data_IF_300354573313
#
_entry.id   IF_300354573313
#
_cell.length_a   1.000
_cell.length_b   1.000
_cell.length_c   1.000
_cell.angle_alpha   90.00
_cell.angle_beta   90.00
_cell.angle_gamma   90.00
#
_symmetry.space_group_name_H-M   'P 1'
#
loop_
_entity.id
_entity.type
_entity.pdbx_description
1 polymer ?
#
# COMPACT_ATOMS: atom_id res chain seq x y z
N UNK A 1 -13.51 15.82 21.18
CA UNK A 1 -13.52 15.74 19.64
C UNK A 1 -12.44 16.26 19.49
N UNK A 2 -11.46 16.21 18.69
CA UNK A 2 -10.52 16.61 18.41
C UNK A 2 -10.34 16.88 17.34
N UNK A 3 -10.28 18.29 16.50
CA UNK A 3 -10.02 17.87 14.93
C UNK A 3 -9.10 17.71 14.75
N UNK A 4 -8.82 16.84 13.38
CA UNK A 4 -7.24 16.65 12.75
C UNK A 4 -6.93 17.80 11.94
N UNK A 5 -6.74 19.32 12.93
CA UNK A 5 -5.94 20.09 12.34
C UNK A 5 -4.93 20.24 11.65
N UNK A 6 -4.97 20.95 10.25
CA UNK A 6 -3.74 21.10 9.94
C UNK A 6 -2.21 21.43 10.40
N UNK A 7 -1.85 21.69 10.27
CA UNK A 7 -0.23 21.86 9.95
C UNK A 7 0.38 21.96 8.10
N UNK A 8 0.87 23.09 8.26
CA UNK A 8 0.95 23.16 6.83
C UNK A 8 2.40 22.22 6.88
N UNK A 9 2.73 21.99 5.80
CA UNK A 9 3.95 21.46 5.56
C UNK A 9 3.89 22.22 4.13
N UNK A 10 4.05 23.57 3.80
CA UNK A 10 5.79 24.20 3.26
C UNK A 10 6.43 23.34 3.04
N UNK A 11 7.39 23.39 2.06
CA UNK A 11 8.55 22.61 2.12
C UNK A 11 8.66 20.67 2.18
N UNK A 12 8.13 20.24 1.16
CA UNK A 12 8.92 18.70 1.09
C UNK A 12 9.20 18.36 -0.51
N UNK A 13 8.16 19.05 -1.47
CA UNK A 13 7.86 19.24 -2.86
C UNK A 13 9.36 19.70 -3.48
N UNK A 14 10.93 18.73 -2.97
CA UNK A 14 11.72 18.94 -3.71
C UNK A 14 12.08 18.09 -4.67
N UNK A 15 12.81 18.38 -6.10
CA UNK A 15 12.93 17.75 -7.65
C UNK A 15 13.45 16.22 -7.60
N UNK A 16 13.24 15.72 -6.19
CA UNK A 16 13.05 14.44 -6.09
C UNK A 16 11.71 13.23 -5.89
N UNK A 17 10.61 14.57 -6.07
CA UNK A 17 9.09 13.83 -6.15
C UNK A 17 8.81 13.53 -7.26
N UNK A 18 9.34 13.71 -8.86
CA UNK A 18 9.00 13.31 -9.74
C UNK A 18 9.44 11.85 -9.93
N UNK A 19 10.90 11.22 -9.20
CA UNK A 19 11.41 10.16 -9.59
C UNK A 19 10.62 9.06 -8.74
N UNK A 20 10.01 9.32 -7.31
CA UNK A 20 9.38 8.68 -6.59
C UNK A 20 7.72 8.43 -7.60
N UNK A 21 7.40 9.18 -8.17
CA UNK A 21 6.29 9.12 -8.73
C UNK A 21 5.90 7.98 -9.84
N UNK A 22 7.42 7.85 -10.67
CA UNK A 22 7.53 6.82 -11.60
C UNK A 22 7.50 5.73 -11.30
N UNK A 23 8.61 5.23 -9.99
CA UNK A 23 8.57 4.43 -9.12
C UNK A 23 7.58 3.08 -8.57
N UNK A 24 7.88 2.39 -9.44
CA UNK A 24 6.59 1.44 -9.37
C UNK A 24 7.11 0.08 -8.92
N UNK A 25 7.39 -0.17 -7.68
CA UNK A 25 8.55 -1.23 -7.08
C UNK A 25 7.82 -2.83 -7.22
N UNK A 26 6.22 -3.11 -6.86
CA UNK A 26 5.54 -3.95 -7.30
C UNK A 26 5.91 -4.13 -8.55
N UNK A 27 5.72 -3.45 -10.10
CA UNK A 27 5.69 -4.13 -11.25
C UNK A 27 7.29 -3.75 -11.74
N UNK A 28 7.94 -3.52 -11.40
CA UNK A 28 9.63 -3.55 -10.83
C UNK A 28 9.94 -4.95 -10.99
N UNK A 29 9.21 -5.10 -10.13
CA UNK A 29 10.30 -6.75 -9.34
C UNK A 29 9.21 -7.67 -9.83
N UNK A 30 8.13 -7.22 -10.53
CA UNK A 30 7.19 -8.68 -11.44
C UNK A 30 7.79 -8.47 -12.58
N UNK A 31 7.97 -7.44 -13.78
CA UNK A 31 8.44 -7.92 -15.11
C UNK A 31 9.62 -7.50 -15.53
N UNK A 32 10.03 -7.54 -16.60
CA UNK A 32 10.78 -7.38 -17.02
C UNK A 32 11.53 -5.64 -17.46
N UNK A 33 10.49 -5.18 -17.15
CA UNK A 33 10.76 -3.09 -16.91
C UNK A 33 11.43 -2.82 -15.75
N UNK A 34 11.80 -3.55 -14.76
CA UNK A 34 12.53 -3.16 -13.63
C UNK A 34 13.93 -3.28 -13.97
N UNK A 35 14.31 -4.50 -14.98
CA UNK A 35 16.08 -4.67 -15.29
C UNK A 35 15.71 -3.31 -16.12
N UNK A 36 15.38 -3.13 -16.67
CA UNK A 36 15.39 -1.67 -17.98
C UNK A 36 15.78 -0.66 -17.53
N UNK A 37 15.07 -0.08 -16.27
CA UNK A 37 14.89 0.87 -15.41
C UNK A 37 15.33 1.31 -13.84
N UNK A 38 16.18 0.40 -13.13
CA UNK A 38 16.19 0.45 -11.81
C UNK A 38 17.77 1.32 -12.13
N UNK A 39 18.28 1.43 -12.57
CA UNK A 39 19.27 2.45 -12.68
C UNK A 39 19.05 4.01 -12.52
N UNK A 40 17.83 3.85 -12.73
CA UNK A 40 17.21 5.38 -12.60
C UNK A 40 16.57 5.55 -11.04
N UNK A 41 16.72 4.53 -10.96
CA UNK A 41 16.31 4.77 -9.21
C UNK A 41 17.64 4.32 -8.16
N UNK A 42 18.39 4.64 -8.04
CA UNK A 42 19.94 4.29 -7.30
C UNK A 42 19.58 4.52 -6.12
N UNK A 43 20.00 3.36 -4.78
CA UNK A 43 19.54 3.12 -3.11
C UNK A 43 18.15 2.92 -3.36
N UNK A 44 17.41 2.47 -3.85
CA UNK A 44 15.77 1.55 -3.74
C UNK A 44 16.15 0.17 -3.89
N UNK A 45 15.02 -0.42 -3.30
CA UNK A 45 15.15 -2.24 -3.36
C UNK A 45 15.21 -2.30 -4.93
N UNK A 46 14.67 -2.08 -5.80
CA UNK A 46 14.26 -2.65 -7.31
C UNK A 46 16.31 -2.66 -7.68
N UNK A 47 16.85 -1.31 -7.65
CA UNK A 47 18.33 -0.77 -7.79
C UNK A 47 19.34 -1.84 -7.26
N UNK A 48 19.02 -2.19 -5.70
CA UNK A 48 19.36 -3.04 -5.21
C UNK A 48 19.49 -4.29 -5.52
N UNK A 49 18.06 -4.70 -6.12
CA UNK A 49 17.54 -6.18 -6.20
C UNK A 49 18.40 -6.32 -7.97
N UNK A 50 18.69 -5.69 -8.37
CA UNK A 50 19.16 -5.40 -10.06
C UNK A 50 20.18 -5.66 -10.23
N UNK A 51 21.14 -5.29 -9.43
CA UNK A 51 22.67 -5.50 -8.91
C UNK A 51 22.55 -7.12 -8.73
N UNK A 52 21.51 -7.68 -7.69
CA UNK A 52 22.23 -9.02 -7.41
C UNK A 52 21.50 -10.02 -8.38
N UNK A 53 21.04 -9.87 -9.49
CA UNK A 53 20.40 -10.49 -10.49
C UNK A 53 19.53 -9.86 -11.65
N UNK A 54 19.66 -10.87 -12.26
CA UNK A 54 18.69 -10.48 -13.66
C UNK A 54 17.10 -10.68 -13.61
N UNK A 55 16.57 -12.31 -12.83
CA UNK A 55 15.26 -12.68 -12.71
C UNK A 55 14.69 -11.58 -12.36
N UNK A 56 13.56 -11.46 -12.93
CA UNK A 56 12.21 -11.03 -12.33
C UNK A 56 11.98 -11.80 -11.32
N UNK A 57 10.83 -11.21 -10.30
CA UNK A 57 10.13 -12.56 -9.18
C UNK A 57 11.09 -13.12 -8.54
N UNK A 58 12.27 -12.98 -7.93
CA UNK A 58 13.13 -14.03 -7.63
C UNK A 58 12.80 -13.55 -5.56
N UNK A 59 11.84 -14.21 -5.14
CA UNK A 59 11.65 -13.83 -3.91
C UNK A 59 12.60 -14.10 -2.56
N UNK A 60 13.86 -14.79 -3.15
CA UNK A 60 15.23 -14.99 -2.52
C UNK A 60 15.82 -13.82 -2.26
N UNK A 61 16.22 -13.33 -3.10
CA UNK A 61 16.91 -12.52 -3.61
C UNK A 61 16.35 -10.97 -3.10
N UNK A 62 15.21 -10.49 -3.65
CA UNK A 62 14.08 -9.85 -2.89
C UNK A 62 14.15 -9.79 -1.36
N UNK A 63 14.14 -10.69 -0.58
CA UNK A 63 14.61 -10.66 0.89
C UNK A 63 15.86 -10.23 1.61
N UNK A 64 16.91 -11.12 0.80
CA UNK A 64 18.25 -9.98 1.35
C UNK A 64 18.00 -8.79 0.91
N UNK A 65 17.86 -8.20 -0.33
CA UNK A 65 17.61 -7.02 -0.43
C UNK A 65 16.98 -6.44 0.70
N UNK A 66 16.11 -6.60 0.85
CA UNK A 66 15.17 -6.18 2.05
C UNK A 66 15.52 -5.88 3.13
N UNK A 67 16.32 -6.86 3.91
CA UNK A 67 17.27 -7.06 5.03
C UNK A 67 18.39 -6.11 5.06
N UNK A 68 19.24 -6.18 4.28
CA UNK A 68 20.12 -4.80 3.70
C UNK A 68 19.74 -3.33 3.64
N UNK A 69 18.72 -3.35 2.64
CA UNK A 69 18.17 -2.05 2.50
C UNK A 69 17.67 -1.59 4.24
N UNK A 70 17.01 -2.59 4.55
CA UNK A 70 16.48 -2.22 6.31
C UNK A 70 17.76 -1.67 6.95
N UNK A 71 18.47 -2.60 7.12
CA UNK A 71 19.47 -2.19 7.95
C UNK A 71 20.74 -1.29 7.51
N UNK A 72 20.23 -0.89 6.67
CA UNK A 72 21.80 0.51 6.34
C UNK A 72 21.09 1.89 6.65
N UNK A 73 19.34 1.70 6.23
CA UNK A 73 18.66 2.97 6.53
C UNK A 73 17.90 3.05 7.49
N UNK A 74 18.29 1.64 8.19
CA UNK A 74 17.81 2.22 9.96
C UNK A 74 16.69 1.90 9.97
N UNK A 75 15.52 0.76 9.36
CA UNK A 75 13.84 1.22 8.93
C UNK A 75 13.61 0.46 10.32
N UNK A 76 12.50 1.43 10.98
CA UNK A 76 12.19 0.57 11.89
C UNK A 76 11.22 -0.64 11.95
N UNK A 77 11.07 -1.52 11.81
CA UNK A 77 10.00 -2.80 11.83
C UNK A 77 8.74 -2.98 12.78
N UNK A 78 7.74 -2.85 12.46
CA UNK A 78 6.72 -2.93 13.30
C UNK A 78 6.85 -3.83 15.15
N UNK A 79 6.17 -3.36 15.82
CA UNK A 79 6.64 -4.20 17.29
C UNK A 79 5.56 -5.63 16.69
N UNK A 80 6.10 -6.72 17.53
CA UNK A 80 5.77 -8.19 17.14
C UNK A 80 4.38 -8.07 17.58
N UNK A 81 3.33 -7.70 18.40
CA UNK A 81 2.53 -7.60 18.73
C UNK A 81 1.47 -6.32 18.17
N UNK A 82 1.81 -5.67 16.76
CA UNK A 82 1.37 -4.17 16.22
C UNK A 82 1.79 -5.45 14.92
N UNK A 83 -0.30 -5.45 14.29
CA UNK A 83 -0.80 -5.74 12.62
C UNK A 83 -0.43 -4.79 12.11
N UNK A 84 0.14 -4.59 10.68
CA UNK A 84 0.19 -4.02 9.70
C UNK A 84 -1.19 -3.85 8.75
N UNK A 85 -1.75 -3.30 8.73
CA UNK A 85 -2.65 -3.47 7.38
C UNK A 85 -2.74 -2.41 6.50
N UNK A 86 -2.56 -2.97 4.99
CA UNK A 86 -2.65 -1.56 3.66
C UNK A 86 -3.61 -1.57 3.81
N UNK A 87 -3.95 -0.69 2.96
CA UNK A 87 -4.99 0.18 2.27
C UNK A 87 -4.69 0.50 1.58
N UNK A 88 -5.78 0.23 -0.25
CA UNK A 88 -5.65 0.66 -1.10
C UNK A 88 -6.38 1.90 -1.15
N UNK A 89 -5.42 2.93 -1.72
CA UNK A 89 -6.14 4.47 -2.26
C UNK A 89 -5.73 5.20 -3.20
N UNK A 90 -5.75 6.55 -2.96
CA UNK A 90 -5.59 6.97 -4.37
C UNK A 90 -6.30 6.74 -5.78
N UNK A 91 -5.66 6.94 -7.24
CA UNK A 91 -6.81 6.57 -8.42
C UNK A 91 -7.64 5.38 -8.20
N UNK A 92 -7.53 4.82 -7.69
CA UNK A 92 -8.92 3.03 -7.64
C UNK A 92 -9.83 3.88 -7.17
N UNK A 93 -9.51 4.74 -5.71
CA UNK A 93 -10.66 5.30 -4.90
C UNK A 93 -11.01 6.32 -5.49
N UNK A 94 -10.16 7.27 -5.54
CA UNK A 94 -10.79 8.60 -5.79
C UNK A 94 -11.03 8.96 -7.24
N UNK A 95 -10.36 8.05 -7.95
CA UNK A 95 -11.16 7.99 -9.64
C UNK A 95 -12.98 7.74 -9.57
N UNK A 96 -13.10 6.78 -8.74
CA UNK A 96 -14.06 6.00 -9.31
C UNK A 96 -15.71 6.71 -9.10
N UNK A 97 -16.72 5.88 -10.10
CA UNK A 97 -17.54 6.34 -9.63
C UNK A 97 -18.56 6.26 -8.12
N UNK A 98 -17.67 5.33 -7.72
CA UNK A 98 -18.53 4.39 -6.36
C UNK A 98 -18.21 5.43 -5.36
N UNK A 99 -19.28 5.48 -4.27
CA UNK A 99 -18.85 5.99 -2.85
C UNK A 99 -18.07 5.16 -1.76
N UNK A 100 -17.44 5.95 -1.06
CA UNK A 100 -17.11 5.16 0.25
C UNK A 100 -17.79 4.27 0.70
N UNK A 101 -19.27 4.28 1.11
CA UNK A 101 -20.00 3.23 1.84
C UNK A 101 -20.54 2.31 0.90
N UNK A 102 -20.47 2.64 -1.03
CA UNK A 102 -20.40 1.70 -1.81
C UNK A 102 -19.74 0.93 -1.46
N UNK A 103 -18.17 1.46 -1.28
CA UNK A 103 -17.25 0.42 -1.62
C UNK A 103 -17.26 -0.50 -0.15
N UNK A 104 -17.61 -0.25 1.59
CA UNK A 104 -17.90 -1.01 2.40
C UNK A 104 -19.10 -1.58 2.54
N UNK A 105 -19.96 -1.25 1.67
CA UNK A 105 -21.30 -2.22 1.94
C UNK A 105 -21.34 -3.60 1.02
N UNK A 106 -20.51 -3.60 -0.31
CA UNK A 106 -20.23 -4.45 -1.51
C UNK A 106 -18.90 -4.46 -1.85
N UNK A 107 -18.96 -6.36 -2.37
CA UNK A 107 -17.72 -6.20 -3.21
C UNK A 107 -17.73 -5.75 -4.28
N UNK A 108 -16.69 -4.75 -5.18
CA UNK A 108 -16.54 -4.21 -6.58
C UNK A 108 -15.13 -4.83 -7.14
N UNK A 109 -15.18 -5.04 -7.86
CA UNK A 109 -14.13 -5.58 -8.92
C UNK A 109 -14.26 -5.13 -10.58
N UNK A 110 -13.72 -3.62 -10.17
CA UNK A 110 -12.93 -2.72 -11.38
C UNK A 110 -11.43 -2.27 -11.57
N UNK A 111 -11.20 -1.71 -12.68
CA UNK A 111 -10.43 -1.04 -13.44
C UNK A 111 -10.28 -0.05 -13.94
N UNK A 112 -10.15 1.08 -13.73
CA UNK A 112 -10.17 2.44 -14.68
C UNK A 112 -9.24 1.84 -16.19
N UNK A 113 -10.37 1.88 -16.92
CA UNK A 113 -9.90 1.60 -18.31
C UNK A 113 -9.05 3.26 -19.07
N UNK A 114 -8.03 3.30 -19.54
CA UNK A 114 -7.74 4.46 -19.41
C UNK A 114 -8.33 4.97 -21.53
N UNK A 115 -8.40 3.78 -22.27
CA UNK A 115 -8.40 3.98 -23.62
C UNK A 115 -9.78 4.62 -23.75
N UNK A 116 -11.21 3.90 -22.55
CA UNK A 116 -12.23 4.32 -22.75
C UNK A 116 -12.94 5.07 -21.70
N UNK A 117 -11.92 5.66 -20.94
CA UNK A 117 -12.12 6.80 -19.79
C UNK A 117 -12.85 6.26 -18.83
N UNK A 118 -13.48 5.12 -18.74
CA UNK A 118 -14.58 4.58 -18.05
C UNK A 118 -14.16 2.97 -16.95
N UNK A 119 -14.62 3.04 -16.37
CA UNK A 119 -14.57 1.84 -14.86
C UNK A 119 -14.97 0.57 -15.80
N UNK A 120 -14.27 -0.45 -15.86
CA UNK A 120 -14.28 -1.54 -16.69
C UNK A 120 -14.48 -2.88 -15.04
N UNK A 121 -15.28 -3.65 -15.44
CA UNK A 121 -16.00 -4.76 -14.37
C UNK A 121 -14.18 -5.88 -14.52
N UNK A 122 -13.62 -6.24 -13.81
CA UNK A 122 -13.00 -7.18 -13.75
C UNK A 122 -13.17 -7.93 -12.26
N UNK A 123 -13.16 -9.45 -13.15
CA UNK A 123 -13.17 -10.55 -12.11
C UNK A 123 -12.38 -10.83 -11.21
N UNK A 124 -11.37 -10.18 -11.47
CA UNK A 124 -10.21 -10.38 -10.36
C UNK A 124 -9.67 -9.59 -9.91
N UNK A 125 -10.45 -8.40 -9.78
CA UNK A 125 -9.65 -7.02 -9.29
C UNK A 125 -10.44 -6.75 -8.58
N UNK A 126 -10.36 -7.26 -7.12
CA UNK A 126 -10.70 -6.61 -5.43
C UNK A 126 -9.82 -5.33 -5.06
N UNK A 127 -9.50 -4.28 -5.22
CA UNK A 127 -8.98 -3.64 -4.23
C UNK A 127 -8.94 -3.14 -3.29
N UNK A 128 -10.33 -2.78 -2.96
CA UNK A 128 -11.13 -1.89 -2.36
C UNK A 128 -11.73 -3.01 -1.54
N UNK A 129 -11.62 -3.16 0.04
CA UNK A 129 -12.03 -4.56 0.41
C UNK A 129 -13.37 -3.68 1.24
N UNK A 130 -14.25 -4.10 2.14
CA UNK A 130 -15.62 -3.86 2.57
C UNK A 130 -15.59 -4.12 4.19
N UNK A 131 -16.52 -3.60 4.60
CA UNK A 131 -16.77 -3.30 5.80
C UNK A 131 -16.75 -4.80 6.34
N UNK A 132 -17.73 -5.80 5.96
CA UNK A 132 -17.73 -7.04 6.45
C UNK A 132 -16.43 -7.77 6.19
N UNK A 133 -15.18 -7.16 5.23
CA UNK A 133 -14.43 -8.00 5.48
C UNK A 133 -13.00 -7.84 6.56
N UNK A 134 -13.31 -6.36 6.95
CA UNK A 134 -12.46 -5.99 8.28
C UNK A 134 -13.34 -6.49 9.54
N UNK A 135 -14.45 -6.40 9.63
CA UNK A 135 -15.20 -7.14 11.04
C UNK A 135 -14.23 -8.42 11.16
N UNK A 136 -14.17 -9.10 9.94
CA UNK A 136 -13.49 -10.59 9.84
C UNK A 136 -12.20 -10.67 10.94
N UNK A 137 -11.60 -9.70 9.84
CA UNK A 137 -9.96 -9.34 10.44
C UNK A 137 -9.79 -8.77 11.93
N UNK A 138 -10.91 -8.31 12.62
CA UNK A 138 -11.21 -7.78 13.71
C UNK A 138 -11.02 -8.85 14.37
N UNK A 139 -11.90 -9.98 14.39
CA UNK A 139 -12.22 -11.02 14.88
C UNK A 139 -11.39 -12.41 14.91
N UNK A 140 -10.68 -11.91 13.65
CA UNK A 140 -9.18 -13.21 14.03
C UNK A 140 -8.21 -12.40 14.90
N UNK A 141 -7.76 -10.87 14.53
CA UNK A 141 -7.15 -10.54 15.66
C UNK A 141 -7.34 -10.50 16.99
N UNK A 142 -8.83 -10.26 17.41
CA UNK A 142 -8.88 -10.72 18.69
C UNK A 142 -8.91 -12.23 19.29
N UNK A 143 -9.03 -13.10 18.47
CA UNK A 143 -8.66 -14.66 18.85
C UNK A 143 -7.11 -14.50 18.68
N UNK A 144 -6.14 -14.00 18.80
CA UNK A 144 -4.75 -13.29 17.97
C UNK A 144 -4.36 -12.95 19.40
N UNK A 145 -5.10 -12.49 20.42
CA UNK A 145 -5.42 -11.51 21.27
C UNK A 145 -3.79 -10.40 20.33
N UNK A 146 -4.35 -9.78 19.48
CA UNK A 146 -3.60 -8.27 19.24
C UNK A 146 -4.46 -7.10 19.34
N UNK A 147 -4.00 -6.44 20.12
CA UNK A 147 -4.71 -4.72 20.23
C UNK A 147 -4.16 -4.12 19.68
N UNK A 148 -3.14 -3.98 18.97
CA UNK A 148 -2.59 -2.96 18.07
C UNK A 148 -2.11 -3.28 16.75
N UNK A 149 -2.74 -1.73 16.05
CA UNK A 149 -2.49 -2.06 14.57
C UNK A 149 -2.13 -0.50 14.19
N UNK A 150 -1.67 -0.54 12.64
CA UNK A 150 -1.04 0.80 11.98
C UNK A 150 -1.26 0.40 10.74
N UNK A 151 -1.60 1.38 9.95
CA UNK A 151 -2.21 1.32 8.70
C UNK A 151 -1.01 2.25 7.78
N UNK A 152 -0.94 1.24 6.93
CA UNK A 152 0.22 1.93 5.55
C UNK A 152 -0.85 1.85 4.31
N UNK A 153 -1.36 3.06 3.49
CA UNK A 153 -1.77 3.57 2.73
C UNK A 153 -0.72 5.10 1.73
N UNK A 154 -1.21 5.00 1.05
CA UNK A 154 -0.50 6.29 -0.12
C UNK A 154 -1.34 7.22 -0.66
N UNK A 155 -1.88 8.39 -0.05
CA UNK A 155 -2.69 9.47 -0.55
C UNK A 155 -2.16 9.95 -2.32
N UNK A 156 -1.10 10.08 -2.24
CA UNK A 156 -0.04 10.78 -3.54
C UNK A 156 0.08 9.77 -4.69
N UNK A 157 -0.53 8.46 -4.76
CA UNK A 157 0.41 7.63 -5.38
C UNK A 157 -0.89 8.16 -7.39
N UNK A 158 -0.06 8.80 -7.86
CA UNK A 158 -0.52 8.66 -9.10
C UNK A 158 1.25 8.40 -10.45
N UNK A 159 0.76 7.05 -10.68
CA UNK A 159 1.46 6.26 -12.10
C UNK A 159 1.99 6.97 -12.86
N UNK A 160 1.20 8.16 -13.55
CA UNK A 160 1.33 8.45 -14.49
C UNK A 160 1.69 10.28 -14.46
N UNK A 161 2.58 11.01 -15.09
CA UNK A 161 3.15 12.06 -14.77
C UNK A 161 2.18 13.14 -15.44
N UNK A 162 2.11 13.80 -15.19
CA UNK A 162 1.12 15.23 -16.49
C UNK A 162 1.93 15.01 -17.69
N UNK A 163 2.05 14.71 -18.25
CA UNK A 163 2.23 14.55 -20.32
C UNK A 163 1.77 15.35 -20.46
N UNK A 164 1.46 15.69 -21.66
CA UNK A 164 0.70 17.37 -22.33
C UNK A 164 -0.16 17.09 -22.48
N UNK A 165 -0.64 15.75 -23.00
CA UNK A 165 -2.02 14.91 -23.19
C UNK A 165 -2.78 14.64 -22.13
N UNK A 166 -1.68 14.42 -20.52
CA UNK A 166 -3.18 13.57 -19.39
C UNK A 166 -2.77 14.66 -18.35
N UNK A 167 -3.60 15.88 -18.78
CA UNK A 167 -4.12 16.61 -17.81
C UNK A 167 -5.01 16.29 -16.14
N UNK A 168 -5.74 15.49 -16.70
CA UNK A 168 -6.62 14.89 -15.55
C UNK A 168 -6.33 13.64 -14.81
N UNK A 169 -4.78 13.46 -14.25
CA UNK A 169 -4.95 12.15 -13.48
C UNK A 169 -4.30 12.19 -11.97
N UNK A 170 -4.23 13.50 -11.87
CA UNK A 170 -3.99 13.98 -10.32
C UNK A 170 -5.36 13.77 -10.05
N UNK A 171 -5.67 12.61 -8.93
CA UNK A 171 -6.65 12.94 -7.93
C UNK A 171 -6.23 14.52 -6.80
N UNK A 172 -6.93 15.27 -7.65
CA UNK A 172 -6.41 16.69 -7.19
C UNK A 172 -7.38 16.84 -5.82
N UNK A 173 -8.19 15.90 -5.54
CA UNK A 173 -9.36 15.51 -4.54
C UNK A 173 -8.98 14.31 -4.15
N UNK A 174 -8.41 14.08 -2.63
CA UNK A 174 -7.95 12.45 -1.89
C UNK A 174 -9.13 12.40 -1.06
N UNK A 175 -10.56 13.11 -1.33
CA UNK A 175 -11.37 12.84 -0.10
C UNK A 175 -11.89 11.70 -0.01
N UNK A 176 -11.86 10.45 -0.89
CA UNK A 176 -12.74 9.19 -0.73
C UNK A 176 -11.72 8.77 -0.07
N UNK A 177 -10.58 8.49 -0.82
CA UNK A 177 -9.19 7.91 0.26
C UNK A 177 -9.17 8.55 1.39
N UNK A 178 -8.65 9.53 1.90
CA UNK A 178 -9.09 10.44 2.83
C UNK A 178 -10.73 9.68 4.10
N UNK A 179 -11.72 9.96 3.66
CA UNK A 179 -13.27 9.03 3.86
C UNK A 179 -12.68 7.38 4.49
N UNK A 180 -12.60 6.85 3.63
CA UNK A 180 -12.35 5.64 3.59
C UNK A 180 -11.21 5.33 4.51
N UNK A 181 -10.00 5.74 4.67
CA UNK A 181 -9.07 5.45 5.49
C UNK A 181 -10.19 5.88 7.07
N UNK A 182 -10.47 6.94 7.00
CA UNK A 182 -10.89 7.62 8.19
C UNK A 182 -12.25 6.48 8.77
N UNK A 183 -12.75 5.65 7.98
CA UNK A 183 -13.93 4.69 8.10
C UNK A 183 -13.24 3.36 8.76
N UNK A 184 -12.22 3.00 8.00
CA UNK A 184 -11.55 1.77 8.41
C UNK A 184 -10.61 2.04 10.19
N UNK A 185 -9.83 3.46 10.14
CA UNK A 185 -9.43 3.49 11.69
C UNK A 185 -10.62 3.73 12.25
N UNK A 186 -12.14 4.01 12.47
CA UNK A 186 -12.82 4.05 13.45
C UNK A 186 -13.35 3.09 13.75
N UNK A 187 -13.53 1.84 12.83
CA UNK A 187 -14.17 0.38 12.53
C UNK A 187 -13.07 0.15 13.79
N UNK A 188 -11.76 0.23 13.82
CA UNK A 188 -10.80 -0.62 14.64
C UNK A 188 -10.65 0.32 16.07
N UNK A 189 -10.73 1.46 16.32
CA UNK A 189 -11.06 1.95 17.91
C UNK A 189 -11.99 1.68 18.17
N UNK A 190 -13.63 1.53 17.26
CA UNK A 190 -14.53 0.97 18.02
C UNK A 190 -14.58 0.06 18.45
N UNK A 191 -13.60 -1.29 18.22
CA UNK A 191 -13.69 -2.15 18.73
C UNK A 191 -12.37 -2.69 19.47
N UNK A 192 -12.17 -1.47 20.12
CA UNK A 192 -11.14 -1.02 21.50
C UNK A 192 -9.49 -1.77 21.11
N UNK A 193 -9.27 -1.46 19.43
CA UNK A 193 -7.67 -1.70 18.93
C UNK A 193 -6.57 -0.42 19.45
N UNK A 194 -5.60 -0.19 19.92
CA UNK A 194 -5.08 0.86 20.14
C UNK A 194 -4.75 1.27 18.27
N UNK A 195 -5.10 2.30 17.67
CA UNK A 195 -4.70 2.40 16.20
C UNK A 195 -3.66 3.18 16.16
N UNK A 196 -2.23 2.59 15.79
CA UNK A 196 -0.84 3.72 16.44
C UNK A 196 -0.62 4.44 15.07
N UNK A 197 -0.20 5.53 15.27
CA UNK A 197 0.13 6.45 14.21
C UNK A 197 1.35 6.14 13.53
N UNK A 198 1.46 6.23 12.62
CA UNK A 198 2.59 5.91 11.20
C UNK A 198 2.83 6.91 10.45
N UNK A 199 4.22 7.41 10.44
CA UNK A 199 4.20 8.74 9.79
C UNK A 199 4.53 7.87 8.56
N UNK A 200 4.17 8.65 7.07
CA UNK A 200 4.20 7.79 6.01
C UNK A 200 5.47 8.28 5.24
N UNK A 201 6.32 7.16 4.84
CA UNK A 201 8.01 7.16 4.25
C UNK A 201 7.45 6.95 2.58
N UNK A 202 8.99 6.27 2.16
CA UNK A 202 8.93 6.37 0.85
C UNK A 202 8.32 5.08 1.02
N UNK A 203 7.94 4.49 -0.64
CA UNK A 203 7.40 3.32 -1.22
C UNK A 203 8.21 2.30 -0.59
N UNK A 204 9.41 2.43 -0.79
CA UNK A 204 10.66 1.15 -0.04
C UNK A 204 10.67 1.01 1.46
N UNK A 205 10.05 2.11 2.17
CA UNK A 205 10.28 1.86 3.52
C UNK A 205 9.14 1.54 4.15
N UNK A 206 7.94 1.98 3.48
CA UNK A 206 6.79 1.21 3.48
C UNK A 206 6.46 0.03 3.14
N UNK A 207 6.76 -0.62 1.93
CA UNK A 207 7.06 -1.88 1.46
C UNK A 207 7.97 -2.83 2.36
N UNK A 208 9.43 -2.23 3.10
CA UNK A 208 9.85 -2.75 4.31
C UNK A 208 9.20 -3.44 5.45
N UNK A 209 8.73 -1.88 5.71
CA UNK A 209 8.03 -2.13 7.20
C UNK A 209 6.65 -3.38 6.92
N UNK A 210 5.99 -3.17 5.65
CA UNK A 210 4.75 -4.37 5.36
C UNK A 210 5.17 -5.66 5.41
N UNK A 211 6.51 -6.03 4.84
CA UNK A 211 6.98 -6.99 5.01
C UNK A 211 7.85 -7.67 6.13
N UNK A 212 8.00 -6.95 6.98
CA UNK A 212 8.31 -7.28 8.23
C UNK A 212 7.61 -7.47 9.51
N UNK A 213 6.39 -7.41 9.08
CA UNK A 213 5.58 -7.11 10.16
C UNK A 213 5.00 -8.36 10.69
N UNK A 214 5.23 -8.88 11.99
CA UNK A 214 4.28 -9.90 12.39
C UNK A 214 3.29 -10.75 11.67
N UNK A 215 2.32 -9.55 12.00
CA UNK A 215 0.97 -9.73 11.46
C UNK A 215 0.37 -8.72 10.14
N UNK A 216 -0.14 -9.49 9.00
CA UNK A 216 0.04 -8.25 8.06
C UNK A 216 -2.03 -8.87 6.97
N UNK A 217 -2.59 -7.48 6.89
CA UNK A 217 -3.98 -7.54 6.19
C UNK A 217 -3.57 -6.71 5.46
N UNK A 218 -3.63 -7.64 3.83
CA UNK A 218 -3.97 -7.05 2.65
C UNK A 218 -4.76 -6.21 2.48
N UNK A 219 -4.91 -5.29 1.19
CA UNK A 219 -5.90 -5.08 0.68
C UNK A 219 -5.91 -5.59 -0.81
N UNK A 220 -5.05 -5.80 -1.62
CA UNK A 220 -5.09 -6.37 -2.34
C UNK A 220 -4.03 -5.84 -3.92
N UNK A 221 -4.02 -6.42 -5.05
CA UNK A 221 -3.05 -6.21 -6.28
C UNK A 221 -1.79 -6.38 -6.15
N UNK A 222 -0.81 -6.59 -7.27
CA UNK A 222 0.35 -7.34 -7.42
C UNK A 222 1.44 -6.67 -6.08
N UNK A 223 1.59 -5.39 -5.94
CA UNK A 223 2.46 -5.07 -4.72
C UNK A 223 1.82 -5.76 -3.23
N UNK A 224 0.65 -5.82 -3.54
CA UNK A 224 -0.21 -6.24 -1.68
C UNK A 224 0.08 -8.05 -1.55
N UNK A 225 0.27 -8.98 -3.19
CA UNK A 225 0.49 -10.21 -2.77
C UNK A 225 2.02 -10.40 -3.38
N UNK A 226 3.24 -9.49 -3.42
CA UNK A 226 4.55 -9.43 -3.10
C UNK A 226 4.48 -9.70 -1.65
N UNK A 227 4.23 -8.52 -0.99
CA UNK A 227 4.26 -8.40 0.51
C UNK A 227 3.44 -9.80 1.51
N UNK A 228 2.19 -10.30 0.86
CA UNK A 228 1.69 -11.47 1.47
C UNK A 228 2.72 -12.86 1.29
N UNK A 229 3.50 -12.58 0.13
CA UNK A 229 4.71 -13.76 -0.17
C UNK A 229 5.75 -13.80 0.87
N UNK A 230 6.40 -12.30 0.79
CA UNK A 230 7.04 -12.10 1.76
C UNK A 230 6.93 -12.09 3.54
N UNK A 231 5.78 -12.04 4.01
CA UNK A 231 5.31 -12.26 5.03
C UNK A 231 5.41 -13.74 5.62
N UNK A 232 4.78 -14.72 4.74
CA UNK A 232 4.54 -15.99 4.61
C UNK A 232 6.51 -16.33 5.03
N UNK A 233 6.93 -15.96 3.64
CA UNK A 233 8.61 -16.82 3.95
C UNK A 233 9.24 -16.18 5.24
N UNK A 234 8.51 -15.46 5.80
CA UNK A 234 9.50 -14.36 7.14
C UNK A 234 9.37 -15.11 8.22
N UNK A 235 8.15 -16.35 8.10
CA UNK A 235 7.09 -17.15 8.94
C UNK A 235 6.24 -16.54 9.48
N UNK A 236 5.85 -15.09 9.51
CA UNK A 236 4.74 -14.01 9.63
C UNK A 236 3.58 -14.61 8.99
N UNK A 237 2.63 -14.14 10.06
CA UNK A 237 1.16 -14.17 9.82
C UNK A 237 0.58 -13.13 8.55
N UNK A 238 -0.60 -14.05 7.69
CA UNK A 238 -1.27 -12.68 7.12
C UNK A 238 -2.33 -13.01 7.78
N UNK A 239 -3.22 -11.99 7.44
CA UNK A 239 -4.80 -12.06 8.19
C UNK A 239 -5.87 -11.27 7.17
N UNK A 240 -6.34 -12.52 7.15
CA UNK A 240 -7.41 -12.15 5.88
C UNK A 240 -9.11 -12.18 6.46
N UNK A 241 -9.89 -11.05 5.49
CA UNK A 241 -11.38 -11.25 5.94
C UNK A 241 -12.14 -12.47 5.19
N UNK A 242 -11.19 -13.20 4.00
CA UNK A 242 -11.46 -14.08 3.64
C UNK A 242 -12.53 -15.30 4.06
N UNK A 243 -13.42 -16.55 3.53
CA UNK A 243 -14.13 -17.48 4.28
C UNK A 243 -13.22 -18.17 4.27
#
# INVERSE_FOLDING_TARGET
MTPLGGTEREDMASDHDGIWAKYRLGDFFQFPEGRKRHEEFPGTIIHEYYQRTSEPGDYKVLREVIDDVRSIRKIEIPKRDCCVIHLRTGDIIDNSEFTVDEFLSKKRYYIYDHEKEAYKKKKWNQYVKTGRYYARVLKKLKRLKIGQVSFSYNLDFNPFPKTRTRRNHRSENNEKSIDYVQRIHDLFRKESFQVVKYERHDVDHDFIRMCSSGFFVPSGGGLSRIIVRMVKLNGKRVVKGEW
#
